data_IF_626979643963
#
_entry.id   IF_626979643963
#
_cell.length_a   1.000
_cell.length_b   1.000
_cell.length_c   1.000
_cell.angle_alpha   90.00
_cell.angle_beta   90.00
_cell.angle_gamma   90.00
#
_symmetry.space_group_name_H-M   'P 1'
#
loop_
_entity.id
_entity.type
_entity.pdbx_description
1 polymer ?
#
# COMPACT_ATOMS: atom_id res chain seq x y z
N UNK A 1 16.20 -25.99 22.27
CA UNK A 1 15.21 -26.51 20.79
C UNK A 1 15.19 -25.07 20.36
N UNK A 2 15.97 -24.69 19.32
CA UNK A 2 15.81 -24.13 18.26
C UNK A 2 14.53 -23.58 17.79
N UNK A 3 14.37 -22.30 17.98
CA UNK A 3 12.68 -21.61 17.79
C UNK A 3 12.54 -21.92 15.56
N UNK A 4 11.30 -22.56 15.66
CA UNK A 4 11.23 -22.68 13.86
C UNK A 4 11.71 -21.83 13.39
N UNK A 5 12.64 -21.64 12.48
CA UNK A 5 12.63 -20.74 11.35
C UNK A 5 11.40 -19.68 10.70
N UNK A 6 10.99 -18.99 11.06
CA UNK A 6 9.93 -18.32 10.44
C UNK A 6 9.89 -17.84 9.11
N UNK A 7 9.11 -18.33 8.53
CA UNK A 7 8.95 -17.61 6.93
C UNK A 7 8.89 -16.57 6.62
N UNK A 8 10.08 -16.25 5.48
CA UNK A 8 10.41 -14.79 5.07
C UNK A 8 9.28 -14.37 4.58
N UNK A 9 8.50 -13.10 4.46
CA UNK A 9 7.07 -12.42 4.31
C UNK A 9 7.84 -11.09 3.88
N UNK A 10 6.90 -10.97 2.25
CA UNK A 10 6.99 -9.55 2.03
C UNK A 10 5.83 -8.87 1.67
N UNK A 11 6.00 -7.59 1.83
CA UNK A 11 4.73 -6.77 1.78
C UNK A 11 5.12 -5.68 1.11
N UNK A 12 4.50 -5.40 -0.27
CA UNK A 12 4.52 -4.85 -1.13
C UNK A 12 4.11 -3.45 -1.55
N UNK A 13 2.59 -3.47 -0.34
CA UNK A 13 1.40 -2.77 -0.90
C UNK A 13 1.19 -2.59 0.89
N UNK A 14 1.69 -1.38 1.28
CA UNK A 14 0.90 -1.20 2.87
C UNK A 14 1.26 0.21 2.77
N UNK A 15 -0.23 1.28 2.82
CA UNK A 15 -0.34 2.90 2.97
C UNK A 15 0.23 3.10 4.87
N UNK A 16 0.82 3.92 4.54
CA UNK A 16 0.98 4.61 6.09
C UNK A 16 0.23 5.17 6.98
N UNK A 17 -0.44 5.31 5.98
CA UNK A 17 -1.81 6.07 7.11
C UNK A 17 -2.71 5.13 7.52
N UNK A 18 -2.54 3.58 7.22
CA UNK A 18 -3.01 2.39 7.63
C UNK A 18 -2.42 1.69 8.46
N UNK A 19 -1.41 1.84 9.00
CA UNK A 19 -0.27 0.66 8.99
C UNK A 19 0.05 0.98 9.79
N UNK A 20 0.26 1.86 10.84
CA UNK A 20 0.56 2.81 12.40
C UNK A 20 -0.51 2.03 13.15
N UNK A 21 0.20 1.06 14.33
CA UNK A 21 -0.73 1.20 15.58
C UNK A 21 -1.49 2.19 16.41
N UNK A 22 -2.79 1.83 16.40
CA UNK A 22 -3.59 3.25 17.01
C UNK A 22 -2.95 3.40 18.20
N UNK A 23 -2.33 2.96 19.72
CA UNK A 23 -1.70 3.11 20.50
C UNK A 23 -0.23 4.11 20.25
N UNK A 24 0.36 4.02 19.12
CA UNK A 24 1.13 5.07 18.55
C UNK A 24 0.41 6.16 18.07
N UNK A 25 0.02 6.32 17.46
CA UNK A 25 -0.95 7.37 16.65
C UNK A 25 -1.87 8.37 17.94
N UNK A 26 -1.88 7.36 18.95
CA UNK A 26 -2.54 7.79 20.37
C UNK A 26 -1.72 8.85 20.74
N UNK A 27 -0.63 8.12 20.94
CA UNK A 27 0.90 8.77 21.90
C UNK A 27 1.52 9.67 21.25
N UNK A 28 1.71 9.93 19.66
CA UNK A 28 2.06 11.20 18.94
C UNK A 28 1.05 12.29 18.74
N UNK A 29 -0.15 12.03 18.78
CA UNK A 29 -1.47 12.95 18.73
C UNK A 29 -1.36 14.03 20.19
N UNK A 30 -1.07 12.94 21.19
CA UNK A 30 -0.58 13.64 22.43
C UNK A 30 0.17 14.64 22.89
N UNK A 31 1.37 13.91 22.06
CA UNK A 31 2.72 14.48 22.40
C UNK A 31 2.94 15.81 21.59
N UNK A 32 2.26 15.73 20.74
CA UNK A 32 1.82 17.24 19.71
C UNK A 32 0.84 17.85 20.03
N UNK A 33 -0.16 17.71 20.85
CA UNK A 33 -1.11 18.48 21.41
C UNK A 33 -2.03 18.46 20.10
N UNK A 34 -2.45 17.16 19.61
CA UNK A 34 -3.55 17.34 18.63
C UNK A 34 -5.07 17.08 19.19
N UNK A 35 -5.94 17.67 18.97
CA UNK A 35 -6.76 17.66 19.43
C UNK A 35 -7.63 16.51 18.88
N UNK A 36 -8.10 15.53 19.64
CA UNK A 36 -8.41 14.18 19.11
C UNK A 36 -9.85 14.45 19.23
N UNK A 37 -10.62 13.80 18.41
CA UNK A 37 -12.44 13.93 18.47
C UNK A 37 -12.82 13.11 19.93
N UNK A 38 -11.98 12.18 20.43
CA UNK A 38 -12.57 11.12 21.49
C UNK A 38 -11.22 11.83 22.65
N UNK A 39 -11.59 11.67 23.88
CA UNK A 39 -10.59 11.34 24.68
C UNK A 39 -10.59 10.18 25.52
N UNK A 40 -11.32 8.90 25.55
CA UNK A 40 -10.80 7.67 25.05
C UNK A 40 -10.20 7.35 24.31
N UNK A 41 -9.11 6.21 24.56
CA UNK A 41 -8.34 5.46 23.65
C UNK A 41 -9.30 4.56 22.74
N UNK A 42 -10.17 3.96 23.51
CA UNK A 42 -11.02 2.45 22.48
C UNK A 42 -11.63 3.40 21.73
N UNK A 43 -12.42 4.12 21.73
CA UNK A 43 -13.39 5.05 20.89
C UNK A 43 -12.28 5.64 19.76
N UNK A 44 -11.17 6.26 20.24
CA UNK A 44 -10.23 6.54 18.86
C UNK A 44 -10.05 5.29 18.20
N UNK A 45 -9.61 4.28 18.62
CA UNK A 45 -9.29 2.83 18.31
C UNK A 45 -10.39 2.55 17.71
N UNK A 46 -11.69 2.16 17.65
CA UNK A 46 -12.75 2.01 16.80
C UNK A 46 -12.87 2.51 15.95
N UNK A 47 -12.27 4.49 15.82
CA UNK A 47 -12.81 5.19 14.83
C UNK A 47 -11.71 5.43 13.73
N UNK A 48 -10.31 4.17 13.94
CA UNK A 48 -9.74 4.59 12.91
C UNK A 48 -9.24 2.89 12.61
N UNK A 49 -10.12 1.93 12.87
CA UNK A 49 -9.98 0.58 12.49
C UNK A 49 -11.18 0.29 12.09
N UNK A 50 -11.14 -1.39 11.51
CA UNK A 50 -12.44 -2.21 11.01
C UNK A 50 -12.26 -3.11 11.58
N UNK A 51 -14.00 -3.02 12.83
CA UNK A 51 -13.81 -4.59 13.55
C UNK A 51 -14.76 -5.43 12.65
N UNK A 52 -14.60 -6.32 13.37
CA UNK A 52 -15.74 -7.56 13.13
C UNK A 52 -16.47 -8.18 11.39
N UNK A 53 -17.34 -7.48 11.04
CA UNK A 53 -17.93 -7.26 9.24
C UNK A 53 -18.18 -6.27 8.96
N UNK A 54 -17.50 -5.15 9.63
CA UNK A 54 -17.85 -4.04 8.79
C UNK A 54 -17.59 -3.77 7.53
N UNK A 55 -18.07 -3.33 6.73
CA UNK A 55 -17.80 -2.86 4.88
C UNK A 55 -17.79 -1.49 4.82
N UNK A 56 -16.38 -0.82 4.13
CA UNK A 56 -17.15 0.49 3.53
C UNK A 56 -17.75 0.32 2.41
N UNK A 57 -18.45 1.22 1.93
CA UNK A 57 -19.54 1.65 0.72
C UNK A 57 -18.54 1.69 -0.73
N UNK A 58 -17.64 2.88 -0.10
CA UNK A 58 -16.86 3.18 -1.26
C UNK A 58 -15.41 3.25 -0.88
N UNK A 59 -14.43 3.54 -1.51
CA UNK A 59 -13.47 4.58 -1.25
C UNK A 59 -13.50 6.13 -0.71
N UNK A 60 -14.01 6.82 -1.05
CA UNK A 60 -14.46 7.96 -0.03
C UNK A 60 -15.25 8.09 1.33
N UNK A 61 -15.86 7.33 1.54
CA UNK A 61 -16.11 6.88 3.00
C UNK A 61 -15.12 6.27 3.90
N UNK A 62 -14.04 5.75 3.16
CA UNK A 62 -13.00 5.12 3.40
C UNK A 62 -12.00 6.17 4.02
N UNK A 63 -11.61 7.09 2.99
CA UNK A 63 -10.97 8.09 3.38
C UNK A 63 -11.33 9.34 4.72
N UNK A 64 -12.74 9.89 4.24
CA UNK A 64 -13.16 10.69 5.23
C UNK A 64 -13.19 10.01 7.05
N UNK A 65 -13.43 8.75 6.70
CA UNK A 65 -13.26 7.91 8.47
C UNK A 65 -11.96 7.65 8.93
N UNK A 66 -11.05 7.28 7.77
CA UNK A 66 -9.61 6.95 8.94
C UNK A 66 -8.73 7.64 8.21
N UNK A 67 -8.54 7.62 7.24
CA UNK A 67 -7.38 8.79 6.69
C UNK A 67 -7.20 10.27 7.20
N UNK A 68 -8.60 11.14 7.43
CA UNK A 68 -8.58 12.15 7.39
C UNK A 68 -7.82 12.21 9.12
N UNK A 69 -8.28 11.67 10.06
CA UNK A 69 -6.88 11.35 11.28
C UNK A 69 -5.88 10.89 11.29
N UNK A 70 -5.57 9.79 10.63
CA UNK A 70 -4.43 9.52 10.62
C UNK A 70 -3.46 10.03 9.90
N UNK A 71 -3.68 10.71 8.70
CA UNK A 71 -2.58 11.34 7.88
C UNK A 71 -3.07 13.05 8.90
N UNK A 72 -3.64 13.54 9.87
CA UNK A 72 -3.58 15.08 10.50
C UNK A 72 -2.65 14.62 11.72
N UNK A 73 -2.34 13.32 12.04
CA UNK A 73 -1.70 13.26 13.14
C UNK A 73 -0.08 12.70 12.71
N UNK A 74 -0.34 12.66 11.59
CA UNK A 74 1.67 11.93 11.07
C UNK A 74 1.64 13.10 10.18
N UNK A 75 1.32 14.38 10.56
CA UNK A 75 1.79 15.93 9.46
C UNK A 75 2.75 16.37 10.22
N UNK A 76 3.58 15.93 11.40
CA UNK A 76 4.98 16.35 11.25
C UNK A 76 6.51 15.27 10.96
N UNK A 77 7.49 16.16 11.04
CA UNK A 77 8.78 15.62 10.64
C UNK A 77 8.97 13.73 11.60
N UNK A 78 8.55 14.02 13.48
CA UNK A 78 8.82 13.43 14.04
C UNK A 78 7.89 12.41 14.14
N UNK A 79 6.63 12.71 13.58
CA UNK A 79 5.55 11.55 13.65
C UNK A 79 5.64 10.84 12.47
N UNK A 80 5.98 11.26 11.09
CA UNK A 80 6.40 10.42 10.34
C UNK A 80 7.66 9.36 10.05
N UNK A 81 8.64 10.00 11.16
CA UNK A 81 9.25 9.14 11.35
C UNK A 81 9.53 8.32 12.17
N UNK A 82 8.71 8.38 13.15
CA UNK A 82 8.43 7.39 14.15
C UNK A 82 7.38 6.51 13.38
N UNK A 83 6.17 7.09 12.95
CA UNK A 83 5.07 6.52 11.98
C UNK A 83 5.96 4.80 10.91
N UNK A 84 7.02 5.57 10.27
CA UNK A 84 7.66 4.29 9.24
C UNK A 84 8.55 3.36 10.14
N UNK A 85 9.42 4.25 11.36
CA UNK A 85 10.10 2.98 12.17
C UNK A 85 9.37 2.26 13.03
N UNK A 86 8.21 2.48 13.02
CA UNK A 86 7.23 1.80 14.05
C UNK A 86 6.60 0.71 12.95
N UNK A 87 5.69 1.11 12.05
CA UNK A 87 5.57 0.21 11.01
C UNK A 87 6.65 -0.90 10.15
N UNK A 88 7.44 -0.47 9.90
CA UNK A 88 8.49 -1.92 9.63
C UNK A 88 9.15 -2.49 10.90
N UNK A 89 9.71 -1.91 11.91
CA UNK A 89 9.74 -2.79 12.86
C UNK A 89 8.37 -3.96 13.30
N UNK A 90 7.32 -3.46 13.75
CA UNK A 90 6.33 -4.09 13.65
C UNK A 90 5.73 -5.20 12.68
N UNK A 91 6.04 -4.71 11.43
CA UNK A 91 5.14 -6.26 10.82
C UNK A 91 6.88 -6.72 10.14
N UNK A 92 7.40 -6.48 11.08
CA UNK A 92 9.06 -7.61 11.37
C UNK A 92 8.72 -8.61 11.97
N UNK A 93 8.85 -7.71 13.32
CA UNK A 93 7.77 -8.70 14.62
C UNK A 93 6.57 -9.52 14.92
N UNK A 94 5.74 -8.89 14.18
CA UNK A 94 4.19 -9.98 13.93
C UNK A 94 4.53 -10.73 12.96
N UNK A 95 4.97 -10.78 11.74
CA UNK A 95 4.98 -11.47 10.32
C UNK A 95 6.26 -11.64 9.95
N UNK A 96 7.47 -11.67 10.26
CA UNK A 96 8.69 -11.21 9.61
C UNK A 96 8.48 -10.96 8.16
N UNK A 97 8.06 -9.92 7.91
CA UNK A 97 8.43 -9.12 6.89
C UNK A 97 9.75 -8.82 6.86
N UNK A 98 10.37 -9.07 5.68
CA UNK A 98 11.88 -8.50 5.53
C UNK A 98 11.79 -7.91 4.06
N UNK A 99 11.28 -8.26 3.73
CA UNK A 99 11.08 -6.83 2.20
C UNK A 99 9.56 -6.27 2.37
N UNK A 100 9.66 -4.84 2.91
CA UNK A 100 8.74 -4.10 3.11
C UNK A 100 9.04 -2.43 2.36
N UNK A 101 7.57 -2.30 1.53
CA UNK A 101 7.55 -1.00 0.86
C UNK A 101 6.27 -0.23 1.58
N UNK A 102 6.38 0.75 1.81
CA UNK A 102 5.66 1.67 2.58
C UNK A 102 5.23 2.34 1.07
N UNK A 103 3.97 2.94 1.05
CA UNK A 103 3.43 4.46 0.18
C UNK A 103 2.46 5.20 1.62
N UNK A 104 2.91 6.33 0.46
CA UNK A 104 2.34 7.89 1.17
C UNK A 104 2.48 9.06 0.44
N UNK A 105 1.01 9.47 0.59
CA UNK A 105 1.30 10.62 -0.41
C UNK A 105 2.11 12.03 0.74
N UNK A 106 3.34 12.68 0.33
CA UNK A 106 4.08 13.59 1.17
C UNK A 106 2.96 14.92 1.34
N UNK A 107 2.12 15.47 0.34
CA UNK A 107 1.55 16.26 -0.01
C UNK A 107 -0.01 16.59 1.54
N UNK A 108 0.20 15.77 1.36
CA UNK A 108 -0.83 15.50 2.41
C UNK A 108 -0.40 15.40 3.77
N UNK A 109 0.81 15.31 4.07
CA UNK A 109 1.38 15.24 5.44
C UNK A 109 1.66 16.60 6.21
N UNK A 110 1.15 17.65 5.29
CA UNK A 110 1.66 19.30 5.55
C UNK A 110 0.24 19.67 6.44
N UNK A 111 -0.74 19.43 6.98
CA UNK A 111 -1.84 19.82 7.19
C UNK A 111 -1.68 20.71 8.37
N UNK A 112 -0.86 20.63 9.42
CA UNK A 112 -0.70 21.46 10.27
C UNK A 112 0.45 22.27 11.06
N UNK A 113 1.89 21.50 10.02
CA UNK A 113 2.93 21.79 10.55
C UNK A 113 3.62 21.94 9.58
N UNK A 114 4.56 20.81 9.41
CA UNK A 114 5.67 20.62 8.28
C UNK A 114 5.12 21.19 6.88
N UNK A 115 5.49 21.86 6.70
CA UNK A 115 4.98 22.86 4.92
C UNK A 115 6.17 22.72 4.01
N UNK A 116 7.26 21.74 4.10
CA UNK A 116 7.97 21.36 3.70
C UNK A 116 8.34 20.05 3.42
N UNK A 117 7.70 19.59 1.78
CA UNK A 117 7.80 17.95 1.83
C UNK A 117 9.33 17.34 2.28
N UNK A 118 10.42 18.16 1.65
CA UNK A 118 11.52 17.26 1.72
C UNK A 118 11.94 16.89 3.46
N UNK A 119 11.56 18.01 4.16
CA UNK A 119 11.49 17.49 6.01
C UNK A 119 10.63 16.20 6.56
N UNK A 120 9.23 16.34 5.63
CA UNK A 120 8.70 15.11 5.54
C UNK A 120 8.77 13.58 5.09
N UNK A 121 9.68 13.90 3.77
CA UNK A 121 10.38 12.95 2.96
C UNK A 121 11.76 12.36 3.64
N UNK A 122 12.39 13.18 4.24
CA UNK A 122 13.90 12.80 4.64
C UNK A 122 13.39 11.72 6.13
N UNK A 123 11.86 12.95 6.87
CA UNK A 123 11.92 11.33 8.19
C UNK A 123 11.14 10.20 7.64
N UNK A 124 10.94 10.32 6.70
CA UNK A 124 10.12 8.98 6.42
C UNK A 124 11.38 7.80 5.94
N UNK A 125 12.13 8.66 5.37
CA UNK A 125 13.89 7.85 5.13
C UNK A 125 14.46 7.28 6.13
N UNK A 126 14.58 8.24 7.03
CA UNK A 126 15.19 8.47 8.93
C UNK A 126 14.27 6.89 9.15
N UNK A 127 13.27 7.23 9.33
CA UNK A 127 12.09 6.00 9.70
C UNK A 127 12.98 4.70 9.44
N UNK A 128 12.60 4.39 8.27
CA UNK A 128 12.87 3.58 7.51
C UNK A 128 14.21 3.06 7.76
N UNK A 129 15.52 3.84 7.92
CA UNK A 129 16.82 3.32 8.23
C UNK A 129 16.69 3.18 9.59
N UNK A 130 16.44 3.61 10.66
CA UNK A 130 16.44 3.62 11.92
C UNK A 130 15.66 1.89 12.13
N UNK A 131 14.87 1.48 11.38
CA UNK A 131 14.01 0.12 11.44
C UNK A 131 14.87 -0.83 10.93
N UNK A 132 15.77 -0.51 9.85
CA UNK A 132 16.94 -1.63 9.22
C UNK A 132 18.20 -1.01 10.22
N UNK A 133 18.45 -0.39 10.51
CA UNK A 133 19.53 -0.26 11.67
C UNK A 133 19.04 -1.37 13.50
N UNK A 134 17.82 -1.29 13.73
CA UNK A 134 17.20 -2.45 14.44
C UNK A 134 16.99 -3.36 14.33
N UNK A 135 16.46 -3.70 13.17
CA UNK A 135 16.04 -4.97 12.70
C UNK A 135 17.34 -5.37 11.43
N UNK A 136 18.38 -5.78 10.74
CA UNK A 136 19.56 -6.03 10.16
C UNK A 136 18.72 -6.94 8.66
N UNK A 137 17.95 -7.57 8.80
CA UNK A 137 17.25 -9.02 8.35
C UNK A 137 15.94 -8.07 7.46
N UNK A 138 15.67 -6.76 7.71
CA UNK A 138 14.63 -6.36 6.79
C UNK A 138 15.05 -5.36 5.70
N UNK A 139 14.99 -4.80 4.97
CA UNK A 139 14.91 -4.15 3.77
C UNK A 139 13.52 -3.57 3.38
N UNK A 140 13.64 -2.13 3.70
CA UNK A 140 12.42 -1.45 3.61
C UNK A 140 12.98 -0.32 2.70
N UNK A 141 11.77 0.08 1.94
CA UNK A 141 11.73 1.30 1.00
C UNK A 141 10.53 2.08 1.11
N UNK A 142 10.06 3.25 0.64
CA UNK A 142 9.28 4.15 0.10
C UNK A 142 8.80 4.72 -0.87
N UNK A 143 7.39 4.48 -1.18
CA UNK A 143 6.98 4.85 -2.30
C UNK A 143 5.95 5.88 -2.05
N UNK A 144 6.12 7.22 -3.46
CA UNK A 144 5.58 8.50 -2.99
C UNK A 144 4.29 8.50 -3.78
N UNK A 145 3.29 8.96 -2.86
CA UNK A 145 1.87 8.84 -3.98
C UNK A 145 1.09 9.84 -4.28
N UNK A 146 1.31 10.01 -5.91
CA UNK A 146 -0.03 10.66 -6.50
C UNK A 146 -1.04 10.44 -6.05
N UNK A 147 -1.89 11.43 -6.35
CA UNK A 147 -3.50 11.41 -5.85
C UNK A 147 -4.21 11.97 -6.92
N UNK A 148 -5.47 11.22 -7.09
CA UNK A 148 -6.72 11.08 -7.86
C UNK A 148 -7.28 12.94 -8.17
N UNK A 149 -7.42 13.43 -6.49
CA UNK A 149 -8.04 14.32 -6.10
C UNK A 149 -6.77 15.52 -6.59
N UNK A 150 -5.73 15.43 -6.73
CA UNK A 150 -4.67 16.59 -7.16
C UNK A 150 -4.59 16.89 -8.49
N UNK A 151 -4.23 18.01 -8.80
CA UNK A 151 -3.89 18.50 -10.05
C UNK A 151 -2.63 17.80 -10.63
N UNK A 152 -2.41 17.87 -11.87
CA UNK A 152 -1.22 17.31 -12.71
C UNK A 152 -0.63 17.95 -12.15
N UNK A 153 -0.14 19.59 -12.17
CA UNK A 153 0.75 20.11 -11.39
C UNK A 153 1.41 19.43 -10.20
N UNK A 154 0.50 19.07 -9.36
CA UNK A 154 0.56 18.52 -7.51
C UNK A 154 1.53 17.67 -8.00
N UNK A 155 0.77 16.48 -8.70
CA UNK A 155 1.20 15.20 -9.00
C UNK A 155 2.67 15.41 -9.38
N UNK A 156 2.87 16.17 -10.34
CA UNK A 156 4.17 16.38 -10.84
C UNK A 156 4.93 17.42 -9.97
N UNK A 157 4.82 17.91 -8.87
CA UNK A 157 5.85 17.87 -7.63
C UNK A 157 5.77 16.91 -6.54
N UNK A 158 5.16 15.56 -6.47
CA UNK A 158 5.48 14.69 -6.20
C UNK A 158 6.26 13.65 -6.85
N UNK A 159 6.18 13.46 -8.20
CA UNK A 159 7.33 12.96 -9.00
C UNK A 159 8.97 13.46 -8.83
N UNK A 160 8.70 15.03 -8.92
CA UNK A 160 10.02 15.49 -8.59
C UNK A 160 11.02 15.47 -7.67
N UNK A 161 9.94 15.09 -6.52
CA UNK A 161 10.53 14.81 -5.00
C UNK A 161 11.10 13.20 -5.10
N UNK A 162 10.08 12.58 -5.87
CA UNK A 162 10.61 11.11 -5.73
C UNK A 162 12.18 10.75 -6.44
N UNK A 163 12.22 11.43 -7.70
CA UNK A 163 13.27 11.51 -8.90
C UNK A 163 14.35 12.12 -7.36
N UNK A 164 14.03 12.88 -7.38
CA UNK A 164 14.94 13.72 -6.01
C UNK A 164 15.77 12.72 -4.86
N UNK A 165 14.96 11.94 -4.28
CA UNK A 165 15.43 11.27 -3.52
C UNK A 165 15.60 9.87 -3.69
N UNK A 166 15.46 9.35 -4.77
CA UNK A 166 15.51 8.17 -5.30
C UNK A 166 17.05 7.04 -5.04
N UNK A 167 18.04 7.79 -4.98
CA UNK A 167 19.16 7.80 -4.04
C UNK A 167 19.19 7.48 -2.82
N UNK A 168 18.63 7.72 -1.88
CA UNK A 168 18.63 8.10 -0.63
C UNK A 168 17.08 7.10 -0.07
N UNK A 169 16.64 5.64 -0.69
CA UNK A 169 15.41 4.85 -0.79
C UNK A 169 14.19 5.26 -0.76
N UNK A 170 13.89 6.37 -1.54
CA UNK A 170 12.77 6.43 -2.88
C UNK A 170 12.78 5.46 -3.84
N UNK A 171 12.00 4.33 -3.68
CA UNK A 171 12.24 3.40 -4.45
C UNK A 171 10.96 3.18 -5.97
N UNK A 172 9.97 4.00 -5.80
CA UNK A 172 8.84 4.17 -6.70
C UNK A 172 8.08 4.78 -6.44
N UNK A 173 7.12 5.33 -7.17
CA UNK A 173 6.00 6.25 -7.74
C UNK A 173 4.80 5.23 -7.48
N UNK A 174 3.58 5.75 -7.23
CA UNK A 174 2.13 5.17 -7.26
C UNK A 174 1.13 6.39 -7.46
N UNK A 175 -0.04 6.18 -7.94
CA UNK A 175 -1.15 7.19 -7.67
C UNK A 175 -2.38 6.29 -7.45
N UNK A 176 -2.81 6.70 -6.19
CA UNK A 176 -4.19 6.58 -5.79
C UNK A 176 -5.18 7.42 -5.18
N UNK A 177 -5.90 6.94 -4.35
CA UNK A 177 -7.20 7.77 -3.82
C UNK A 177 -8.40 7.48 -4.56
N UNK A 178 -9.38 8.47 -4.29
CA UNK A 178 -11.12 7.68 -4.86
C UNK A 178 -11.27 8.28 -6.03
N UNK A 179 -11.97 7.51 -7.07
CA UNK A 179 -11.94 7.84 -8.63
C UNK A 179 -12.76 9.25 -8.65
N UNK A 180 -12.39 10.11 -9.76
CA UNK A 180 -12.24 11.33 -9.91
C UNK A 180 -12.76 11.55 -11.64
N UNK A 181 -13.98 11.91 -11.75
CA UNK A 181 -14.05 12.68 -13.16
C UNK A 181 -13.13 13.88 -13.33
N UNK A 182 -12.21 14.05 -12.42
CA UNK A 182 -11.35 15.37 -12.93
C UNK A 182 -9.89 15.32 -13.46
N UNK A 183 -9.81 13.28 -13.17
CA UNK A 183 -8.33 12.62 -12.92
C UNK A 183 -8.67 11.71 -14.04
N UNK A 184 -7.38 12.07 -14.92
CA UNK A 184 -7.33 11.38 -16.15
C UNK A 184 -5.76 10.49 -15.70
N UNK A 185 -5.78 9.34 -15.80
CA UNK A 185 -4.31 9.11 -16.21
C UNK A 185 -3.53 8.97 -17.40
N UNK A 186 -3.99 9.32 -18.63
CA UNK A 186 -3.23 9.88 -19.82
C UNK A 186 -2.79 11.10 -19.41
N UNK A 187 -3.34 11.80 -18.93
CA UNK A 187 -2.13 13.22 -18.92
C UNK A 187 -1.55 13.31 -17.55
N UNK A 188 -1.29 11.82 -16.97
CA UNK A 188 0.15 11.71 -15.94
C UNK A 188 0.59 10.76 -16.66
N UNK A 189 0.64 10.42 -17.87
CA UNK A 189 1.58 9.51 -18.26
C UNK A 189 3.03 10.21 -18.40
N UNK A 190 3.08 11.03 -18.85
CA UNK A 190 4.61 11.21 -18.73
C UNK A 190 5.43 11.50 -17.53
N UNK A 191 4.60 11.57 -16.63
CA UNK A 191 5.17 11.66 -15.07
C UNK A 191 5.71 10.22 -14.94
N UNK A 192 4.84 9.05 -15.37
CA UNK A 192 5.52 8.14 -15.08
C UNK A 192 6.38 7.74 -15.79
N UNK A 193 6.71 8.05 -16.78
CA UNK A 193 7.76 8.26 -18.06
C UNK A 193 9.29 8.50 -17.40
N UNK A 194 8.59 9.92 -16.31
CA UNK A 194 9.99 10.51 -16.22
C UNK A 194 10.70 9.78 -15.15
N UNK A 195 9.72 9.23 -14.42
CA UNK A 195 10.04 8.21 -12.88
C UNK A 195 10.49 6.87 -13.42
N UNK A 196 10.44 6.50 -14.21
CA UNK A 196 11.09 5.42 -14.96
C UNK A 196 12.18 5.57 -15.49
N UNK A 197 12.45 6.44 -16.29
CA UNK A 197 13.71 7.13 -16.93
C UNK A 197 14.44 7.43 -15.66
N UNK A 198 14.65 7.91 -14.59
CA UNK A 198 14.96 7.96 -13.04
C UNK A 198 15.50 7.03 -12.65
N UNK A 199 14.99 5.76 -13.14
CA UNK A 199 15.37 4.30 -12.35
C UNK A 199 14.21 3.53 -11.13
N UNK A 200 13.19 4.73 -11.14
CA UNK A 200 11.79 4.39 -10.15
C UNK A 200 11.30 3.24 -10.60
N UNK A 201 10.92 2.39 -9.77
CA UNK A 201 9.54 1.31 -10.21
C UNK A 201 8.17 2.09 -9.75
N UNK A 202 7.64 1.53 -10.92
CA UNK A 202 5.92 1.90 -11.23
C UNK A 202 5.09 0.96 -10.75
N UNK A 203 4.35 1.27 -9.75
CA UNK A 203 2.81 0.65 -9.40
C UNK A 203 1.79 1.87 -9.26
N UNK A 204 0.67 1.35 -9.83
CA UNK A 204 -0.55 2.05 -10.10
C UNK A 204 -1.57 1.28 -9.33
N UNK A 205 -2.56 2.07 -8.31
CA UNK A 205 -3.89 1.54 -8.30
C UNK A 205 -4.85 1.41 -9.71
N UNK A 206 -5.12 0.20 -9.76
CA UNK A 206 -6.52 0.28 -11.01
C UNK A 206 -6.58 -0.99 -11.04
N UNK A 207 -8.26 -1.08 -11.06
CA UNK A 207 -8.89 -2.51 -11.73
C UNK A 207 -8.98 -2.99 -9.92
N UNK A 208 -9.25 -1.97 -8.99
CA UNK A 208 -9.87 -2.42 -7.78
C UNK A 208 -11.29 -2.30 -7.76
N UNK A 209 -11.58 -0.74 -8.17
CA UNK A 209 -12.89 -1.00 -8.50
C UNK A 209 -13.44 -1.28 -9.88
N UNK A 210 -15.05 -1.52 -10.57
CA UNK A 210 -15.38 -2.09 -11.79
C UNK A 210 -14.32 -1.36 -13.12
N UNK A 211 -13.81 -0.06 -12.85
CA UNK A 211 -13.00 0.21 -13.98
C UNK A 211 -12.04 0.07 -14.73
N UNK A 212 -12.61 -0.90 -15.67
CA UNK A 212 -11.59 -1.41 -16.48
C UNK A 212 -11.08 -0.95 -17.74
N UNK A 213 -11.75 0.17 -18.40
CA UNK A 213 -11.05 0.72 -18.92
C UNK A 213 -9.65 1.49 -18.73
N UNK A 214 -9.67 2.38 -17.44
CA UNK A 214 -8.60 2.42 -16.81
C UNK A 214 -7.36 1.77 -16.58
N UNK A 215 -7.94 0.92 -16.66
CA UNK A 215 -6.81 -0.56 -16.11
C UNK A 215 -6.30 -0.96 -17.40
N UNK A 216 -7.31 -0.94 -18.68
CA UNK A 216 -6.69 -0.99 -19.77
C UNK A 216 -5.54 -0.15 -20.38
N UNK A 217 -5.60 1.05 -19.88
CA UNK A 217 -5.13 1.84 -20.46
C UNK A 217 -3.61 2.13 -19.34
N UNK A 218 -3.72 1.63 -18.69
CA UNK A 218 -2.58 1.69 -17.59
C UNK A 218 -1.46 0.33 -18.54
N UNK A 219 -2.04 -0.82 -18.35
CA UNK A 219 -1.74 -1.71 -19.08
C UNK A 219 -1.20 -1.85 -19.87
N UNK A 220 -1.70 -1.09 -21.54
CA UNK A 220 -1.05 -1.55 -22.48
C UNK A 220 -0.40 0.14 -23.00
N UNK A 221 -0.54 1.01 -22.32
CA UNK A 221 0.24 2.45 -22.90
C UNK A 221 1.50 2.61 -21.89
N UNK A 222 0.67 2.70 -20.29
CA UNK A 222 1.84 2.91 -19.18
C UNK A 222 2.89 2.05 -18.88
N UNK A 223 2.62 0.33 -18.85
CA UNK A 223 2.95 -0.70 -18.44
C UNK A 223 4.16 -0.68 -17.12
N UNK A 224 3.28 -0.73 -16.21
CA UNK A 224 4.03 -0.26 -14.79
C UNK A 224 4.45 -1.64 -14.35
N UNK A 225 5.61 -1.63 -13.26
CA UNK A 225 6.02 -3.07 -13.13
C UNK A 225 4.69 -3.85 -12.05
N UNK A 226 4.09 -2.93 -11.33
CA UNK A 226 2.89 -3.36 -10.74
C UNK A 226 1.79 -2.62 -10.47
N UNK A 227 0.97 -3.49 -10.09
CA UNK A 227 -0.76 -2.85 -10.37
C UNK A 227 -1.50 -3.26 -9.09
N UNK A 228 -1.52 -2.09 -8.48
CA UNK A 228 -2.04 -1.78 -6.70
C UNK A 228 -3.64 -2.74 -7.12
N UNK A 229 -3.64 -3.73 -6.21
CA UNK A 229 -5.19 -4.30 -6.58
C UNK A 229 -4.97 -5.01 -7.81
N UNK A 230 -5.79 -4.67 -9.03
CA UNK A 230 -5.86 -5.16 -10.22
C UNK A 230 -7.05 -6.28 -10.21
N UNK A 231 -7.53 -6.88 -8.99
CA UNK A 231 -8.46 -8.03 -8.65
C UNK A 231 -9.41 -8.05 -10.02
N UNK A 232 -9.99 -6.59 -9.89
CA UNK A 232 -11.25 -6.67 -11.15
C UNK A 232 -10.89 -7.46 -12.41
N UNK A 233 -9.18 -7.05 -13.10
CA UNK A 233 -8.92 -7.68 -14.28
C UNK A 233 -9.48 -9.44 -14.89
N UNK A 234 -9.85 -10.21 -13.54
CA UNK A 234 -10.48 -11.43 -13.97
C UNK A 234 -11.80 -11.54 -14.85
N UNK A 235 -12.28 -10.31 -14.91
CA UNK A 235 -13.82 -10.32 -15.91
C UNK A 235 -13.23 -9.62 -17.05
N UNK A 236 -12.21 -9.64 -17.70
CA UNK A 236 -11.15 -9.39 -19.05
C UNK A 236 -10.32 -10.29 -19.84
N UNK A 237 -10.76 -11.08 -20.48
CA UNK A 237 -9.69 -12.52 -21.02
C UNK A 237 -8.26 -11.34 -21.65
N UNK A 238 -8.70 -10.46 -22.34
CA UNK A 238 -7.89 -10.05 -23.30
C UNK A 238 -6.80 -9.07 -22.14
N UNK A 239 -7.57 -8.21 -20.97
CA UNK A 239 -7.16 -7.61 -20.14
C UNK A 239 -5.90 -8.58 -19.13
N UNK A 240 -6.31 -9.78 -18.88
CA UNK A 240 -5.47 -10.86 -18.38
C UNK A 240 -4.10 -10.98 -19.38
N UNK A 241 -4.76 -11.16 -20.74
CA UNK A 241 -3.34 -11.72 -21.58
C UNK A 241 -2.75 -10.55 -21.57
N UNK A 242 -2.99 -9.00 -21.66
CA UNK A 242 -2.15 -8.51 -21.57
C UNK A 242 -1.24 -7.73 -20.66
N UNK A 243 -1.85 -7.95 -19.43
CA UNK A 243 -1.14 -8.31 -17.80
C UNK A 243 0.22 -8.99 -18.04
N UNK A 244 -0.12 -10.46 -18.09
CA UNK A 244 0.89 -11.47 -18.64
C UNK A 244 1.89 -11.30 -19.64
N UNK A 245 1.50 -10.34 -20.78
CA UNK A 245 2.45 -10.40 -22.12
C UNK A 245 3.25 -9.36 -21.32
N UNK A 246 3.18 -8.17 -20.90
CA UNK A 246 4.02 -7.00 -19.98
C UNK A 246 4.75 -7.61 -18.64
N UNK A 247 3.99 -8.60 -18.22
CA UNK A 247 4.85 -9.25 -16.84
C UNK A 247 4.33 -8.40 -15.87
N UNK A 248 3.49 -8.03 -16.12
CA UNK A 248 2.83 -6.63 -14.68
C UNK A 248 2.34 -7.89 -13.19
N UNK A 249 3.35 -7.46 -12.10
CA UNK A 249 2.63 -8.32 -11.16
C UNK A 249 1.31 -7.91 -10.09
N UNK A 250 0.42 -8.01 -9.87
CA UNK A 250 -0.54 -7.56 -9.31
C UNK A 250 -0.55 -7.47 -8.11
N UNK A 251 -0.64 -6.80 -6.98
CA UNK A 251 -0.88 -6.67 -5.68
C UNK A 251 -2.33 -6.52 -4.71
N UNK A 252 -2.43 -8.42 -4.71
CA UNK A 252 -3.64 -8.50 -4.31
C UNK A 252 -3.92 -8.18 -2.49
N UNK A 253 -4.88 -7.64 -2.35
CA UNK A 253 -4.57 -7.33 -0.68
C UNK A 253 -6.68 -8.35 -0.45
N UNK A 254 -6.45 -9.10 0.04
CA UNK A 254 -7.83 -10.28 0.23
C UNK A 254 -8.60 -9.43 1.68
N UNK A 255 -8.07 -9.43 2.42
CA UNK A 255 -8.65 -8.48 3.43
C UNK A 255 -9.86 -7.33 2.60
N UNK A 256 -8.85 -5.86 2.60
CA UNK A 256 -9.32 -5.20 1.99
C UNK A 256 -10.16 -5.42 1.07
N UNK A 257 -9.44 -5.58 -0.15
CA UNK A 257 -10.91 -6.24 -1.43
C UNK A 257 -12.42 -6.50 -0.40
N UNK A 258 -12.26 -7.32 0.40
CA UNK A 258 -13.96 -7.50 0.81
C UNK A 258 -13.99 -6.97 1.87
N UNK A 259 -13.59 -5.69 2.56
CA UNK A 259 -14.04 -4.75 3.39
C UNK A 259 -14.01 -3.55 2.70
N UNK A 260 -13.40 -3.17 2.04
CA UNK A 260 -13.94 -2.40 0.83
C UNK A 260 -15.18 -2.88 -0.21
N UNK A 261 -15.47 -3.90 0.11
CA UNK A 261 -16.50 -4.23 -1.01
C UNK A 261 -16.45 -4.31 -2.25
N UNK A 262 -15.11 -4.20 -3.02
CA UNK A 262 -14.65 -4.59 -4.14
C UNK A 262 -14.77 -6.18 -4.40
N UNK A 263 -14.93 -7.32 -3.75
CA UNK A 263 -15.41 -8.56 -3.68
C UNK A 263 -16.17 -8.85 -2.68
N UNK A 264 -17.51 -9.35 -2.84
CA UNK A 264 -18.74 -9.28 -1.97
C UNK A 264 -18.20 -10.47 -0.94
N UNK A 265 -17.62 -11.57 -1.29
CA UNK A 265 -18.17 -12.89 -0.38
C UNK A 265 -16.29 -13.74 -0.30
N UNK A 266 -16.08 -14.18 0.33
CA UNK A 266 -14.88 -15.62 0.50
C UNK A 266 -14.92 -16.18 -0.80
N UNK A 267 -16.19 -17.13 -1.33
CA UNK A 267 -16.24 -17.71 -2.71
C UNK A 267 -15.77 -16.72 -3.64
N UNK A 268 -16.19 -15.71 -3.71
CA UNK A 268 -16.30 -14.48 -4.93
C UNK A 268 -14.22 -14.56 -5.03
N UNK A 269 -13.90 -14.18 -3.82
CA UNK A 269 -12.50 -13.59 -3.71
C UNK A 269 -11.51 -15.28 -4.38
N UNK A 270 -11.74 -16.24 -4.00
CA UNK A 270 -11.62 -17.67 -4.23
C UNK A 270 -11.46 -17.81 -5.71
N UNK A 271 -13.13 -17.21 -6.20
CA UNK A 271 -13.06 -17.57 -8.19
C UNK A 271 -12.20 -16.73 -8.62
N UNK A 272 -12.14 -15.33 -8.21
CA UNK A 272 -10.84 -14.35 -8.58
C UNK A 272 -9.37 -14.89 -8.42
N UNK A 273 -8.98 -15.53 -7.23
CA UNK A 273 -7.48 -15.68 -7.38
C UNK A 273 -7.71 -17.11 -8.00
N UNK A 274 -7.80 -17.75 -8.12
CA UNK A 274 -8.52 -19.10 -8.98
C UNK A 274 -7.97 -18.59 -10.30
N UNK A 275 -8.76 -18.25 -11.01
CA UNK A 275 -8.85 -17.32 -12.28
C UNK A 275 -7.48 -16.51 -12.82
N UNK A 276 -7.02 -15.96 -11.53
CA UNK A 276 -5.24 -15.57 -12.01
C UNK A 276 -4.35 -16.36 -12.49
N UNK A 277 -4.62 -17.46 -11.01
CA UNK A 277 -3.44 -18.52 -11.07
C UNK A 277 -3.59 -19.06 -12.59
N UNK A 278 -5.16 -19.80 -12.97
CA UNK A 278 -5.22 -20.73 -14.05
C UNK A 278 -4.87 -19.87 -15.52
N UNK A 279 -4.82 -18.23 -15.47
CA UNK A 279 -4.38 -17.70 -16.32
C UNK A 279 -2.70 -17.47 -16.33
N UNK A 280 -2.13 -17.83 -15.35
CA UNK A 280 -0.56 -17.29 -15.02
C UNK A 280 -0.16 -15.80 -14.85
N UNK A 281 -1.51 -14.90 -14.04
CA UNK A 281 -0.88 -13.93 -13.86
C UNK A 281 0.18 -13.69 -12.38
N UNK A 282 1.28 -12.92 -12.31
CA UNK A 282 1.83 -12.89 -10.91
C UNK A 282 1.22 -12.38 -10.30
N UNK A 283 1.19 -12.47 -9.00
CA UNK A 283 0.86 -11.75 -8.09
C UNK A 283 1.33 -11.77 -6.36
N UNK A 284 1.53 -10.59 -5.87
CA UNK A 284 1.82 -10.49 -4.33
C UNK A 284 0.39 -10.34 -3.56
N UNK A 285 0.62 -11.20 -2.01
CA UNK A 285 -0.27 -11.15 -1.51
C UNK A 285 0.49 -9.60 -0.55
N UNK A 286 -0.58 -9.01 0.26
CA UNK A 286 -0.30 -7.62 0.40
C UNK A 286 -1.13 -7.49 1.49
N UNK A 287 -1.32 -6.41 2.48
CA UNK A 287 -2.12 -6.08 3.76
C UNK A 287 -3.03 -5.08 3.35
N UNK A 288 -2.55 -3.44 2.52
CA UNK A 288 -3.20 -2.86 2.29
C UNK A 288 -3.02 -1.71 3.09
N UNK A 289 -3.66 -1.55 4.56
CA UNK A 289 -3.85 -1.49 5.56
C UNK A 289 -3.88 -2.15 6.71
N UNK A 290 -2.40 -2.44 7.35
CA UNK A 290 -3.26 -4.05 7.99
C UNK A 290 -3.40 -3.69 9.20
N UNK A 291 -2.85 -2.21 10.35
CA UNK A 291 -3.81 -1.62 11.38
C UNK A 291 -5.16 -1.43 11.04
N UNK A 292 -5.62 -0.48 10.06
CA UNK A 292 -6.95 -0.53 9.95
C UNK A 292 -8.11 -1.34 10.08
N UNK A 293 -7.24 -2.74 8.84
CA UNK A 293 -8.27 -3.97 8.68
C UNK A 293 -8.04 -4.94 10.09
N UNK A 294 -7.43 -4.79 10.71
CA UNK A 294 -6.82 -5.89 12.34
C UNK A 294 -6.12 -7.17 10.80
N UNK A 295 -5.58 -6.62 10.63
CA UNK A 295 -5.07 -7.75 9.61
C UNK A 295 -3.17 -7.74 9.77
N UNK A 296 -2.44 -8.79 8.98
CA UNK A 296 -1.24 -8.56 8.72
C UNK A 296 -0.34 -9.62 8.08
N UNK A 297 -0.10 -9.87 6.80
CA UNK A 297 0.84 -10.51 6.07
C UNK A 297 0.64 -12.42 6.37
N UNK A 298 0.95 -12.36 7.64
CA UNK A 298 0.86 -13.43 8.40
C UNK A 298 -0.87 -14.20 8.68
N UNK A 299 -1.75 -13.06 8.89
CA UNK A 299 -2.99 -13.23 8.81
C UNK A 299 -3.60 -13.37 7.43
N UNK A 300 -3.32 -12.80 6.84
CA UNK A 300 -3.68 -12.90 5.37
C UNK A 300 -3.55 -14.06 4.75
N UNK A 301 -1.91 -15.13 5.05
CA UNK A 301 -1.59 -15.92 4.72
C UNK A 301 -2.69 -17.03 4.90
N UNK A 302 -2.53 -17.04 6.25
CA UNK A 302 -3.61 -18.31 7.27
C UNK A 302 -4.95 -18.09 6.82
N UNK A 303 -5.25 -16.78 6.25
CA UNK A 303 -6.77 -16.67 5.95
C UNK A 303 -6.93 -17.51 4.78
N UNK A 304 -6.24 -17.27 3.53
CA UNK A 304 -6.13 -17.57 1.95
C UNK A 304 -5.72 -19.74 2.10
N UNK A 305 -4.67 -19.94 3.34
CA UNK A 305 -5.12 -21.44 3.47
C UNK A 305 -6.23 -22.06 4.47
N UNK A 306 -6.93 -21.73 5.23
CA UNK A 306 -8.21 -22.13 6.20
C UNK A 306 -9.18 -21.97 5.08
N UNK A 307 -9.45 -21.30 4.30
CA UNK A 307 -10.33 -20.88 3.24
C UNK A 307 -10.14 -21.96 2.28
N UNK A 308 -9.04 -22.80 1.99
CA UNK A 308 -8.64 -23.37 0.42
C UNK A 308 -8.67 -22.40 -0.37
N UNK A 309 -8.42 -20.83 -0.45
CA UNK A 309 -8.20 -20.16 -1.82
C UNK A 309 -6.92 -20.28 -2.02
N UNK A 310 -5.55 -20.67 -1.73
CA UNK A 310 -3.96 -20.84 -1.88
C UNK A 310 -3.45 -22.69 -0.79
N UNK A 311 -3.01 -23.08 -2.34
CA UNK A 311 -1.93 -24.64 -1.12
C UNK A 311 -0.75 -23.63 -0.83
N UNK A 312 -0.46 -24.59 0.23
CA UNK A 312 0.76 -23.72 0.78
C UNK A 312 2.08 -23.76 -0.47
N UNK A 313 2.20 -24.57 -1.51
CA UNK A 313 2.97 -24.38 -2.63
C UNK A 313 2.50 -23.24 -3.16
N UNK A 314 1.32 -22.78 -3.30
CA UNK A 314 0.71 -21.57 -4.36
C UNK A 314 1.41 -20.33 -3.32
N UNK A 315 0.85 -20.81 -2.02
CA UNK A 315 1.32 -19.45 -1.56
C UNK A 315 2.98 -19.39 -1.02
N UNK A 316 3.19 -19.87 -1.34
CA UNK A 316 5.25 -20.25 -1.34
C UNK A 316 5.78 -19.08 -3.08
N UNK A 317 5.10 -18.95 -3.36
CA UNK A 317 4.80 -18.67 -5.11
C UNK A 317 4.25 -17.71 -5.33
N UNK A 318 3.16 -17.02 -4.36
CA UNK A 318 3.34 -15.66 -4.51
C UNK A 318 4.28 -14.91 -3.54
N UNK A 319 4.90 -15.55 -2.66
CA UNK A 319 6.20 -14.95 -1.68
C UNK A 319 7.32 -14.51 -2.69
N UNK A 320 7.59 -16.04 -3.75
CA UNK A 320 8.41 -15.68 -4.30
C UNK A 320 8.47 -14.64 -5.62
N UNK A 321 7.24 -14.57 -6.08
CA UNK A 321 6.52 -13.65 -6.90
C UNK A 321 7.01 -11.78 -6.45
N UNK A 322 6.47 -12.06 -5.34
CA UNK A 322 6.54 -10.67 -4.29
C UNK A 322 8.34 -10.43 -4.04
N UNK A 323 9.06 -11.01 -3.93
CA UNK A 323 10.31 -10.93 -4.07
C UNK A 323 10.91 -10.26 -5.27
N UNK A 324 10.54 -10.83 -6.64
CA UNK A 324 11.28 -10.45 -7.58
C UNK A 324 10.54 -9.45 -8.02
N UNK A 325 9.39 -8.68 -7.53
CA UNK A 325 8.46 -7.51 -7.73
C UNK A 325 8.96 -6.54 -7.17
N UNK A 326 9.93 -6.97 -5.97
CA UNK A 326 9.66 -5.41 -4.95
C UNK A 326 11.19 -4.75 -5.52
N UNK A 327 10.74 -3.44 -5.41
CA UNK A 327 11.60 -2.10 -6.25
C UNK A 327 12.90 -1.83 -5.25
N UNK A 328 13.35 -2.45 -4.13
CA UNK A 328 14.39 -2.46 -3.53
C UNK A 328 15.29 -3.80 -3.69
N UNK A 329 16.36 -3.21 -4.47
CA UNK A 329 17.59 -3.78 -4.51
C UNK A 329 18.58 -4.62 -3.81
#
# INVERSE_FOLDING_TARGET
MTPPKRKIAVDLHSHLGSSVAPSILWSIAHRQGIKLPSKDYWDFEDMITMTGNERNKNLDEMNRNFFHWTEMIQSSPEAIEESVKCTVGGGYRKSNITIHELRFNPMKRNRRGERDMDHIIMAALWGAEKAMLEYPQVKAGIILMMDREFTVKQNEIIVDKAIKYQSQGIVGIDVAGPNRKTFSVQEHKYLFDRARKAGLGLTIHTGEEAQLDEMRYVVNEIKPDRIGHGIQCVHDKELMKAVVKNNITLEICPTSNLRNSVIKNVPELKSAIRTLLKNKIKFAICTDGPEMYQTSIMIEHEFLLKNKILTQKELDQTTHWAMKASFIK
#
